data_IF_948606400497
#
_entry.id   IF_948606400497
#
_cell.length_a   1.000
_cell.length_b   1.000
_cell.length_c   1.000
_cell.angle_alpha   90.00
_cell.angle_beta   90.00
_cell.angle_gamma   90.00
#
_symmetry.space_group_name_H-M   'P 1'
#
loop_
_entity.id
_entity.type
_entity.pdbx_description
1 polymer ?
#
# COMPACT_ATOMS: atom_id res chain seq x y z
N UNK A 1 23.89 -23.62 -17.05
CA UNK A 1 22.71 -22.57 -16.69
C UNK A 1 20.82 -23.09 -16.39
N UNK A 2 20.42 -22.75 -15.08
CA UNK A 2 19.24 -22.89 -14.96
C UNK A 2 18.52 -22.16 -16.50
N UNK A 3 17.61 -22.53 -16.73
CA UNK A 3 16.87 -21.55 -17.40
C UNK A 3 15.68 -20.72 -16.58
N UNK A 4 15.26 -19.74 -17.47
CA UNK A 4 14.92 -18.76 -16.24
C UNK A 4 13.23 -19.30 -16.39
N UNK A 5 13.12 -18.69 -15.47
CA UNK A 5 11.24 -19.47 -14.48
C UNK A 5 10.24 -18.87 -15.18
N UNK A 6 10.64 -17.43 -15.68
CA UNK A 6 9.31 -16.48 -16.82
C UNK A 6 10.98 -16.03 -17.99
N UNK A 7 9.97 -16.13 -18.90
CA UNK A 7 10.50 -15.49 -20.27
C UNK A 7 9.44 -14.66 -20.70
N UNK A 8 9.75 -13.26 -20.24
CA UNK A 8 8.78 -11.89 -21.03
C UNK A 8 9.56 -11.56 -22.04
N UNK A 9 10.37 -11.50 -22.29
CA UNK A 9 10.90 -10.98 -24.09
C UNK A 9 11.82 -12.36 -24.30
N UNK A 10 11.60 -12.90 -25.27
CA UNK A 10 12.59 -13.74 -25.69
C UNK A 10 13.70 -13.29 -26.35
N UNK A 11 13.96 -12.28 -26.79
CA UNK A 11 15.21 -11.45 -26.65
C UNK A 11 15.49 -10.45 -25.83
N UNK A 12 15.63 -10.96 -24.84
CA UNK A 12 16.07 -9.80 -23.54
C UNK A 12 17.21 -10.17 -22.96
N UNK A 13 17.72 -8.88 -22.78
CA UNK A 13 19.40 -8.68 -22.28
C UNK A 13 19.28 -9.15 -21.21
N UNK A 14 18.54 -8.51 -20.19
CA UNK A 14 18.31 -8.79 -18.70
C UNK A 14 17.83 -10.15 -18.30
N UNK A 15 18.59 -10.66 -16.79
CA UNK A 15 17.94 -11.38 -16.51
C UNK A 15 17.57 -11.00 -14.95
N UNK A 16 16.39 -10.63 -14.66
CA UNK A 16 16.11 -10.06 -13.40
C UNK A 16 15.77 -11.49 -12.87
N UNK A 17 16.70 -11.61 -11.21
CA UNK A 17 16.91 -12.67 -10.57
C UNK A 17 16.08 -12.04 -9.11
N UNK A 18 15.13 -12.94 -8.52
CA UNK A 18 14.42 -12.39 -7.36
C UNK A 18 14.73 -13.38 -6.52
N UNK A 19 15.28 -13.23 -5.28
CA UNK A 19 15.50 -13.94 -4.31
C UNK A 19 14.42 -13.19 -2.91
N UNK A 20 14.53 -14.15 -1.98
CA UNK A 20 13.40 -14.12 -0.59
C UNK A 20 11.82 -13.65 -1.50
N UNK A 21 11.19 -14.40 -2.40
CA UNK A 21 10.23 -13.95 -2.86
C UNK A 21 9.25 -13.70 -1.85
N UNK A 22 7.84 -13.28 -1.93
CA UNK A 22 7.13 -13.32 -1.18
C UNK A 22 7.24 -13.37 0.61
N UNK A 23 8.25 -11.99 0.49
CA UNK A 23 7.75 -11.48 2.02
C UNK A 23 7.25 -10.71 2.21
N UNK A 24 6.63 -10.58 4.02
CA UNK A 24 5.52 -10.02 4.76
C UNK A 24 5.38 -8.96 3.89
N UNK A 25 4.28 -8.90 4.00
CA UNK A 25 4.09 -7.15 3.07
C UNK A 25 2.60 -6.95 4.19
N UNK A 26 3.20 -4.95 4.32
CA UNK A 26 1.80 -4.72 4.96
C UNK A 26 1.53 -4.90 5.93
N UNK A 27 2.62 -5.52 7.09
CA UNK A 27 2.82 -5.95 8.40
C UNK A 27 3.23 -4.93 9.10
N UNK A 28 2.59 -4.86 10.35
CA UNK A 28 3.26 -3.80 11.87
C UNK A 28 4.76 -3.99 12.18
N UNK A 29 4.81 -2.56 12.41
CA UNK A 29 6.50 -2.80 13.26
C UNK A 29 6.83 -3.29 14.25
N UNK A 30 5.36 -3.71 14.86
CA UNK A 30 6.19 -4.76 16.46
C UNK A 30 5.86 -6.37 16.15
N UNK A 31 6.60 -6.74 14.92
CA UNK A 31 6.55 -8.09 14.52
C UNK A 31 8.31 -8.16 14.58
N UNK A 32 8.70 -8.97 16.32
CA UNK A 32 9.69 -9.35 16.29
C UNK A 32 10.62 -9.79 15.41
N UNK A 33 11.53 -8.59 14.67
CA UNK A 33 12.30 -9.42 14.11
C UNK A 33 13.46 -9.54 14.77
N UNK A 34 13.13 -11.00 15.37
CA UNK A 34 13.95 -11.67 16.42
C UNK A 34 15.81 -11.64 16.13
N UNK A 35 16.20 -10.96 17.13
CA UNK A 35 17.52 -10.51 17.69
C UNK A 35 18.46 -9.66 16.50
N UNK A 36 17.93 -9.31 15.45
CA UNK A 36 18.70 -9.36 14.24
C UNK A 36 18.06 -8.37 13.45
N UNK A 37 17.84 -7.15 13.92
CA UNK A 37 17.01 -6.32 13.30
C UNK A 37 17.35 -5.33 12.39
N UNK A 38 17.41 -6.26 11.32
CA UNK A 38 17.83 -5.87 10.36
C UNK A 38 15.89 -5.52 9.82
N UNK A 39 15.73 -4.32 9.56
CA UNK A 39 14.63 -3.72 8.36
C UNK A 39 14.77 -4.35 7.57
N UNK A 40 13.43 -4.95 6.46
CA UNK A 40 13.07 -5.66 4.88
C UNK A 40 14.78 -5.20 4.13
N UNK A 41 15.58 -5.32 3.33
CA UNK A 41 16.96 -5.12 2.52
C UNK A 41 16.54 -4.21 1.59
N UNK A 42 15.16 -3.48 0.70
CA UNK A 42 14.15 -2.31 0.67
C UNK A 42 14.16 -1.36 1.42
N UNK A 43 13.78 -1.41 2.78
CA UNK A 43 13.71 -0.20 3.24
C UNK A 43 15.44 0.19 4.06
N UNK A 44 16.42 -0.12 3.48
CA UNK A 44 17.58 0.88 3.74
C UNK A 44 17.08 1.82 3.11
N UNK A 45 17.24 3.34 3.56
CA UNK A 45 16.76 4.50 3.96
C UNK A 45 17.81 5.27 2.48
N UNK A 46 18.89 5.12 1.33
CA UNK A 46 19.49 5.60 0.88
C UNK A 46 19.45 6.02 -0.59
N UNK A 47 17.79 5.75 -0.87
CA UNK A 47 17.44 6.10 -2.66
C UNK A 47 15.83 6.25 -2.52
N UNK A 48 14.71 5.61 -1.66
CA UNK A 48 13.80 6.04 -2.02
C UNK A 48 13.39 7.49 -1.70
N UNK A 49 12.75 7.81 -2.53
CA UNK A 49 12.19 9.01 -2.94
C UNK A 49 10.46 8.73 -2.95
N UNK A 50 9.33 8.49 -2.19
CA UNK A 50 8.45 8.51 -2.67
C UNK A 50 7.59 9.00 -3.77
N UNK A 51 6.88 9.08 -4.29
CA UNK A 51 6.04 10.46 -5.50
C UNK A 51 5.51 11.18 -4.35
N UNK A 52 5.82 12.40 -4.85
CA UNK A 52 5.14 13.58 -4.42
C UNK A 52 3.61 13.95 -4.94
N UNK A 53 2.45 13.74 -4.06
CA UNK A 53 1.38 13.80 -4.72
C UNK A 53 0.66 15.20 -4.25
N UNK A 54 0.90 16.20 -4.28
CA UNK A 54 0.22 17.44 -3.13
C UNK A 54 -1.12 17.71 -3.20
N UNK A 55 -1.85 17.38 -4.47
CA UNK A 55 -3.28 17.19 -4.60
C UNK A 55 -4.10 16.26 -3.96
N UNK A 56 -3.42 14.84 -3.43
CA UNK A 56 -3.77 13.95 -2.28
C UNK A 56 -3.96 15.09 -1.45
N UNK A 57 -2.80 15.72 -0.84
CA UNK A 57 -2.71 16.19 0.41
C UNK A 57 -3.70 17.46 0.59
N UNK A 58 -3.97 18.60 -0.18
CA UNK A 58 -4.95 19.48 -0.62
C UNK A 58 -6.56 19.29 0.03
N UNK A 59 -6.67 18.22 -0.68
CA UNK A 59 -7.98 17.25 -0.76
C UNK A 59 -8.42 17.15 0.85
N UNK A 60 -7.30 16.06 1.35
CA UNK A 60 -7.97 16.43 2.94
C UNK A 60 -7.45 17.61 3.74
N UNK A 61 -7.25 18.44 3.34
CA UNK A 61 -7.37 19.61 3.99
C UNK A 61 -8.68 20.52 3.50
N UNK A 62 -9.07 20.25 2.55
CA UNK A 62 -10.62 20.30 2.51
C UNK A 62 -11.89 19.71 3.16
N UNK A 63 -11.23 18.41 3.46
CA UNK A 63 -11.96 17.84 4.77
C UNK A 63 -11.86 18.87 6.05
N UNK A 64 -11.18 19.64 6.25
CA UNK A 64 -11.01 20.56 7.45
C UNK A 64 -11.72 21.71 7.23
N UNK A 65 -12.56 22.25 6.37
CA UNK A 65 -13.11 23.45 5.76
C UNK A 65 -14.76 23.18 5.78
N UNK A 66 -15.45 21.83 5.23
CA UNK A 66 -16.63 21.96 5.63
C UNK A 66 -16.93 20.81 6.64
N UNK A 67 -16.20 21.43 8.24
CA UNK A 67 -16.37 20.80 9.75
C UNK A 67 -16.55 21.85 10.62
N UNK A 68 -15.99 23.34 9.65
CA UNK A 68 -16.41 24.38 10.37
C UNK A 68 -17.56 25.79 10.03
N UNK A 69 -18.63 25.38 9.25
CA UNK A 69 -19.35 26.29 8.50
C UNK A 69 -21.22 25.96 8.88
N UNK A 70 -21.12 24.97 9.30
CA UNK A 70 -22.59 24.59 9.58
C UNK A 70 -23.41 24.82 11.27
N UNK A 71 -23.54 26.19 11.73
CA UNK A 71 -24.06 26.40 12.53
C UNK A 71 -25.76 26.72 12.54
N UNK A 72 -26.46 26.18 12.82
CA UNK A 72 -28.38 26.69 12.83
C UNK A 72 -29.19 26.84 11.84
N UNK A 73 -30.61 26.33 11.90
CA UNK A 73 -31.79 26.58 12.56
C UNK A 73 -32.38 25.30 11.96
N UNK A 74 -33.43 24.64 13.17
CA UNK A 74 -34.01 23.10 12.83
C UNK A 74 -35.57 23.81 11.94
N UNK A 75 -35.71 22.14 11.79
CA UNK A 75 -37.33 21.75 11.86
C UNK A 75 -38.04 20.84 11.77
N UNK A 76 -39.41 20.82 12.82
CA UNK A 76 -39.71 20.24 13.36
C UNK A 76 -40.52 18.85 12.80
N UNK A 77 -40.88 17.79 13.27
CA UNK A 77 -41.85 16.67 13.19
C UNK A 77 -41.89 15.61 12.03
N UNK A 78 -41.96 14.23 12.79
CA UNK A 78 -42.86 13.48 13.49
C UNK A 78 -42.48 12.21 13.80
N UNK A 79 -42.55 11.44 14.81
CA UNK A 79 -42.25 10.30 15.00
C UNK A 79 -42.75 8.96 13.66
N UNK A 80 -41.55 7.76 13.54
CA UNK A 80 -42.39 6.61 14.20
C UNK A 80 -41.81 5.66 15.46
N UNK A 81 -41.79 5.16 15.91
CA UNK A 81 -41.74 4.37 17.22
C UNK A 81 -42.01 2.83 16.48
N UNK A 82 -40.93 2.06 16.09
CA UNK A 82 -41.21 0.32 16.50
C UNK A 82 -40.21 -0.38 17.03
N UNK A 83 -40.61 -1.02 18.12
CA UNK A 83 -39.76 -1.61 19.32
C UNK A 83 -39.81 -3.55 18.87
N UNK A 84 -38.23 -3.91 19.23
CA UNK A 84 -38.42 -5.29 19.59
C UNK A 84 -36.74 -5.28 20.53
N UNK A 85 -36.61 -5.98 21.18
CA UNK A 85 -36.05 -6.05 22.55
C UNK A 85 -34.79 -7.73 22.13
N UNK A 86 -33.89 -7.07 22.98
CA UNK A 86 -32.88 -7.94 23.65
C UNK A 86 -33.67 -9.69 23.92
N UNK A 87 -32.06 -10.34 23.80
CA UNK A 87 -31.65 -11.22 24.77
C UNK A 87 -30.82 -12.02 23.63
N UNK A 88 -29.63 -12.43 24.42
CA UNK A 88 -28.58 -14.03 24.50
C UNK A 88 -27.62 -12.91 25.03
N UNK A 89 -27.15 -13.44 27.00
CA UNK A 89 -25.82 -13.94 27.04
C UNK A 89 -25.16 -15.01 26.62
N UNK A 90 -24.23 -15.37 26.52
CA UNK A 90 -23.71 -16.64 26.89
C UNK A 90 -22.31 -16.45 27.09
N UNK A 91 -21.72 -16.59 27.79
CA UNK A 91 -20.17 -16.97 28.64
C UNK A 91 -20.03 -17.93 28.31
N UNK A 92 -19.02 -18.10 27.67
CA UNK A 92 -17.93 -19.20 27.23
C UNK A 92 -16.10 -18.47 27.58
N UNK A 93 -15.46 -18.54 28.80
CA UNK A 93 -14.69 -19.54 28.73
C UNK A 93 -13.36 -19.42 28.17
N UNK A 94 -12.32 -18.42 28.44
CA UNK A 94 -11.16 -18.14 28.50
C UNK A 94 -10.18 -19.59 27.66
N UNK A 95 -10.09 -19.97 26.77
CA UNK A 95 -9.50 -20.77 26.50
C UNK A 95 -7.80 -20.11 26.24
N UNK A 96 -7.14 -20.51 26.87
CA UNK A 96 -5.14 -19.65 26.10
C UNK A 96 -5.20 -20.64 24.59
N UNK A 97 -5.02 -19.58 24.06
CA UNK A 97 -4.54 -19.48 22.61
C UNK A 97 -2.69 -19.75 22.88
N UNK A 98 -2.47 -21.07 22.92
CA UNK A 98 -1.45 -21.43 22.57
C UNK A 98 -0.43 -20.81 21.11
N UNK A 99 0.32 -19.70 21.95
CA UNK A 99 1.15 -19.04 20.48
C UNK A 99 1.52 -20.18 19.56
N UNK A 100 1.29 -19.84 18.12
CA UNK A 100 1.90 -20.73 16.91
C UNK A 100 3.04 -20.17 16.86
N UNK A 101 3.99 -20.91 16.89
CA UNK A 101 5.83 -20.80 16.54
C UNK A 101 5.32 -20.83 14.94
N UNK A 102 4.84 -19.48 14.27
CA UNK A 102 5.07 -19.55 12.64
C UNK A 102 6.32 -19.88 12.27
N UNK A 103 6.40 -21.59 11.79
CA UNK A 103 7.33 -21.72 11.14
C UNK A 103 7.73 -20.59 9.86
N UNK A 104 9.31 -20.66 9.93
CA UNK A 104 9.89 -20.01 8.49
C UNK A 104 9.78 -20.92 7.70
N UNK A 105 9.02 -20.44 6.47
CA UNK A 105 9.09 -21.58 5.33
C UNK A 105 10.69 -21.39 4.76
N UNK A 106 10.96 -22.33 4.34
CA UNK A 106 12.44 -22.34 3.79
C UNK A 106 12.76 -22.24 2.31
N UNK A 107 12.94 -20.69 2.38
CA UNK A 107 13.26 -20.00 1.11
C UNK A 107 14.24 -20.61 0.64
N UNK A 108 13.89 -20.96 -0.50
CA UNK A 108 14.42 -21.84 -1.74
C UNK A 108 14.33 -21.19 -3.16
N UNK A 109 13.07 -21.01 -3.08
CA UNK A 109 12.60 -20.42 -4.82
C UNK A 109 13.21 -19.26 -5.09
N UNK A 110 13.96 -19.49 -6.10
CA UNK A 110 14.37 -18.11 -6.88
C UNK A 110 13.96 -18.25 -8.18
N UNK A 111 13.33 -17.28 -8.32
CA UNK A 111 12.38 -16.78 -9.94
C UNK A 111 13.45 -15.87 -10.64
N UNK A 112 13.49 -16.32 -11.91
CA UNK A 112 14.25 -15.76 -12.60
C UNK A 112 13.27 -15.12 -14.19
N UNK A 113 13.07 -13.81 -14.32
CA UNK A 113 12.42 -13.18 -15.46
C UNK A 113 13.60 -12.64 -16.75
N UNK A 114 13.34 -13.50 -17.64
CA UNK A 114 13.92 -12.79 -19.22
C UNK A 114 13.39 -11.43 -19.57
N UNK A 115 13.79 -10.20 -19.89
CA UNK A 115 13.45 -9.14 -20.00
C UNK A 115 14.25 -8.41 -20.65
N UNK A 116 13.87 -7.16 -21.12
CA UNK A 116 14.60 -5.95 -22.08
C UNK A 116 15.01 -5.19 -21.42
N UNK A 117 16.23 -5.05 -21.54
CA UNK A 117 16.73 -3.49 -21.24
C UNK A 117 16.26 -2.01 -21.32
N UNK A 118 15.85 -2.48 -22.81
CA UNK A 118 15.69 -1.52 -23.41
C UNK A 118 13.56 -0.78 -22.83
N UNK A 119 12.81 -1.40 -22.44
CA UNK A 119 11.66 -1.48 -22.14
C UNK A 119 12.35 -0.69 -20.46
N UNK A 120 13.16 -1.54 -19.99
CA UNK A 120 13.01 -1.42 -18.38
C UNK A 120 13.91 0.28 -18.32
N UNK A 121 14.89 0.36 -19.60
CA UNK A 121 15.23 1.76 -19.57
C UNK A 121 14.25 2.78 -19.74
N UNK A 122 13.47 2.58 -21.01
CA UNK A 122 12.53 3.50 -21.35
C UNK A 122 11.23 4.12 -19.89
N UNK A 123 11.16 2.96 -19.20
CA UNK A 123 9.69 2.95 -18.13
C UNK A 123 10.25 3.08 -16.78
N UNK A 124 11.35 3.04 -16.60
CA UNK A 124 12.20 3.53 -15.15
C UNK A 124 13.40 4.54 -14.81
N UNK A 125 13.82 5.68 -14.69
CA UNK A 125 14.58 6.43 -14.00
C UNK A 125 15.58 5.71 -13.41
N UNK A 126 15.15 4.79 -12.87
CA UNK A 126 15.91 4.02 -11.89
C UNK A 126 16.75 2.99 -12.64
N UNK A 127 16.02 1.84 -13.29
CA UNK A 127 16.76 1.06 -14.36
C UNK A 127 17.81 2.03 -15.63
N UNK A 128 16.96 2.80 -16.13
CA UNK A 128 17.90 3.68 -16.48
C UNK A 128 19.28 4.29 -16.08
N UNK A 129 19.33 4.61 -14.96
CA UNK A 129 20.51 4.81 -14.03
C UNK A 129 21.35 3.26 -13.90
N UNK A 130 20.89 2.33 -13.24
CA UNK A 130 21.28 1.45 -13.14
C UNK A 130 22.35 0.68 -14.64
N UNK A 131 21.64 0.53 -15.68
CA UNK A 131 21.92 -0.02 -16.82
C UNK A 131 22.71 0.60 -17.93
N UNK A 132 22.74 2.16 -17.35
CA UNK A 132 23.21 2.91 -18.59
C UNK A 132 24.18 3.82 -17.82
N UNK A 133 24.69 4.00 -16.23
CA UNK A 133 25.31 5.01 -15.29
C UNK A 133 26.75 4.49 -15.00
N UNK A 134 27.47 3.81 -14.65
CA UNK A 134 28.77 3.50 -13.78
C UNK A 134 28.12 2.52 -12.75
N UNK A 135 27.23 2.01 -12.56
CA UNK A 135 27.20 0.94 -12.26
C UNK A 135 27.72 -0.73 -12.62
N UNK A 136 28.05 -1.45 -12.27
CA UNK A 136 28.70 -3.13 -12.46
C UNK A 136 27.25 -3.33 -13.37
N UNK A 137 26.53 -3.62 -13.60
CA UNK A 137 25.32 -4.17 -14.04
C UNK A 137 25.42 -3.47 -15.69
N UNK A 138 26.07 -1.91 -15.67
CA UNK A 138 26.01 -0.84 -17.06
C UNK A 138 27.31 -1.75 -17.72
N UNK A 139 28.25 -1.81 -16.96
CA UNK A 139 29.40 -2.35 -17.49
C UNK A 139 29.34 -3.95 -17.91
N UNK A 140 28.75 -4.73 -17.49
CA UNK A 140 28.55 -5.92 -18.21
C UNK A 140 27.47 -6.19 -19.38
N UNK A 141 26.54 -5.04 -18.96
CA UNK A 141 25.79 -5.53 -19.92
C UNK A 141 26.11 -4.43 -21.50
N UNK A 142 27.10 -3.49 -21.50
CA UNK A 142 28.08 -3.08 -22.32
C UNK A 142 29.02 -4.42 -23.00
N UNK A 143 29.73 -5.24 -22.43
CA UNK A 143 30.76 -6.06 -22.43
C UNK A 143 30.34 -7.33 -23.13
N UNK A 144 29.15 -7.83 -22.05
CA UNK A 144 28.84 -9.24 -22.62
C UNK A 144 27.20 -9.64 -23.29
N UNK A 145 27.06 -8.13 -23.98
CA UNK A 145 25.59 -8.23 -24.08
C UNK A 145 24.06 -8.47 -23.29
N UNK A 146 24.97 -9.24 -21.99
CA UNK A 146 23.58 -9.72 -21.48
C UNK A 146 23.76 -9.21 -20.29
N UNK A 147 23.23 -9.20 -18.56
CA UNK A 147 23.05 -8.99 -17.30
C UNK A 147 22.05 -9.57 -16.39
N UNK A 148 22.77 -10.24 -15.20
CA UNK A 148 21.31 -10.43 -14.26
C UNK A 148 21.50 -9.60 -12.86
N UNK A 149 20.37 -9.00 -12.84
CA UNK A 149 20.17 -7.76 -11.72
C UNK A 149 19.03 -8.63 -10.60
N UNK A 150 20.15 -8.45 -8.86
CA UNK A 150 19.47 -9.22 -8.49
C UNK A 150 18.42 -8.41 -7.80
N UNK A 151 17.59 -8.36 -7.51
CA UNK A 151 15.92 -8.08 -6.55
C UNK A 151 15.46 -8.81 -5.57
N UNK A 152 15.71 -8.22 -4.56
CA UNK A 152 15.05 -9.26 -2.95
C UNK A 152 13.94 -8.33 -2.93
N UNK A 153 13.50 -9.45 -1.90
CA UNK A 153 12.07 -9.35 -1.06
C UNK A 153 10.70 -9.21 -1.59
N UNK A 154 10.72 -9.18 -3.03
CA UNK A 154 9.16 -8.24 -3.87
C UNK A 154 8.30 -9.97 -3.56
N UNK A 155 7.07 -9.66 -3.87
CA UNK A 155 5.58 -10.74 -4.39
C UNK A 155 6.36 -11.26 -5.90
N UNK A 156 6.70 -12.34 -6.25
CA UNK A 156 6.56 -12.88 -7.59
C UNK A 156 5.64 -12.74 -8.62
N UNK A 157 4.28 -12.52 -8.14
CA UNK A 157 3.04 -12.34 -8.91
C UNK A 157 2.92 -11.06 -9.30
N UNK A 158 3.68 -10.62 -7.91
CA UNK A 158 3.47 -8.29 -8.18
C UNK A 158 4.30 -8.39 -9.30
N UNK A 159 5.72 -8.70 -9.29
CA UNK A 159 6.80 -8.35 -9.47
C UNK A 159 6.47 -9.08 -11.25
N UNK A 160 6.26 -10.42 -11.39
CA UNK A 160 6.04 -10.51 -12.75
C UNK A 160 4.46 -9.73 -13.63
N UNK A 161 3.50 -9.57 -12.65
CA UNK A 161 2.34 -8.40 -13.35
C UNK A 161 3.46 -6.99 -13.97
N UNK A 162 3.96 -6.58 -13.05
CA UNK A 162 4.57 -5.27 -13.38
C UNK A 162 5.55 -5.13 -14.54
N UNK A 163 6.66 -6.21 -14.56
CA UNK A 163 7.38 -6.34 -15.95
C UNK A 163 6.67 -6.65 -17.25
N UNK A 164 5.36 -7.79 -17.09
CA UNK A 164 4.74 -7.42 -18.06
C UNK A 164 4.45 -6.11 -18.68
N UNK A 165 3.83 -5.68 -17.75
CA UNK A 165 2.88 -4.55 -17.86
C UNK A 165 3.99 -3.31 -18.84
N UNK A 166 5.20 -2.89 -18.20
CA UNK A 166 6.75 -2.43 -19.07
C UNK A 166 6.81 -3.30 -19.97
N UNK A 167 6.88 -4.21 -20.50
CA UNK A 167 7.13 -4.61 -21.87
C UNK A 167 5.82 -4.73 -22.79
N UNK A 168 5.13 -4.18 -22.50
CA UNK A 168 3.59 -3.97 -23.41
C UNK A 168 2.70 -4.96 -23.56
N UNK A 169 3.18 -6.66 -22.94
CA UNK A 169 2.64 -8.03 -22.72
C UNK A 169 1.52 -7.90 -21.54
N UNK A 170 0.27 -7.12 -22.24
CA UNK A 170 -1.05 -7.75 -21.23
C UNK A 170 -2.07 -8.44 -21.31
N UNK A 171 -2.09 -9.44 -22.58
CA UNK A 171 -2.76 -9.63 -23.03
C UNK A 171 -3.49 -11.49 -21.95
N UNK A 172 -2.16 -11.13 -21.20
CA UNK A 172 -2.44 -12.73 -20.18
C UNK A 172 -2.71 -12.10 -19.15
N UNK A 173 -2.58 -10.95 -18.77
CA UNK A 173 -2.35 -10.32 -17.46
C UNK A 173 -4.12 -10.41 -17.10
N UNK A 174 -4.68 -10.47 -15.42
CA UNK A 174 -5.56 -10.50 -14.99
C UNK A 174 -6.32 -9.15 -14.90
N UNK A 175 -7.52 -9.50 -15.51
CA UNK A 175 -8.41 -8.42 -16.00
C UNK A 175 -9.08 -7.58 -14.03
N UNK A 176 -8.38 -8.87 -13.54
CA UNK A 176 -9.02 -7.82 -11.96
C UNK A 176 -8.26 -9.00 -11.12
N UNK A 177 -7.42 -7.58 -9.99
CA UNK A 177 -6.54 -7.77 -9.21
C UNK A 177 -7.18 -7.64 -7.74
N UNK A 178 -6.70 -8.38 -6.70
CA UNK A 178 -7.39 -7.78 -5.33
C UNK A 178 -6.31 -6.53 -4.77
N UNK A 179 -6.99 -5.95 -3.88
CA UNK A 179 -6.70 -4.34 -3.19
C UNK A 179 -4.98 -4.84 -2.94
N UNK A 180 -4.68 -6.16 -2.26
CA UNK A 180 -3.32 -5.76 -1.78
C UNK A 180 -2.01 -6.43 -2.87
N UNK A 181 -2.91 -7.40 -4.13
CA UNK A 181 -2.01 -7.30 -5.52
C UNK A 181 -1.81 -5.95 -5.98
N UNK A 182 -2.58 -4.89 -5.90
CA UNK A 182 -2.51 -3.65 -6.52
C UNK A 182 -1.74 -2.84 -5.47
N UNK A 183 -1.45 -2.71 -4.31
CA UNK A 183 -0.61 -2.23 -3.57
C UNK A 183 0.47 -2.80 -4.12
N UNK A 184 0.78 -3.90 -3.95
CA UNK A 184 2.16 -4.55 -4.18
C UNK A 184 2.77 -4.55 -5.54
N UNK A 185 2.32 -4.43 -6.66
CA UNK A 185 2.49 -3.27 -7.89
C UNK A 185 2.79 -2.20 -7.79
N UNK A 186 2.10 -1.28 -7.15
CA UNK A 186 2.35 0.25 -6.56
C UNK A 186 3.09 0.51 -6.18
N UNK A 187 3.62 -0.48 -5.06
CA UNK A 187 4.99 0.18 -4.27
C UNK A 187 6.07 -0.36 -4.95
N UNK A 188 6.11 -1.45 -5.79
CA UNK A 188 7.18 -1.67 -6.87
C UNK A 188 7.40 -0.70 -7.97
N UNK A 189 6.22 -0.62 -8.46
CA UNK A 189 6.50 0.75 -9.21
C UNK A 189 6.92 2.14 -8.91
N UNK A 190 6.39 2.59 -7.81
CA UNK A 190 6.87 3.69 -6.96
C UNK A 190 8.32 3.51 -6.40
N UNK A 191 8.98 2.50 -6.29
CA UNK A 191 10.13 2.07 -5.90
C UNK A 191 10.91 1.85 -7.05
N UNK A 192 10.68 1.85 -8.37
CA UNK A 192 11.43 1.93 -9.65
C UNK A 192 11.69 3.11 -10.02
N UNK A 193 9.95 4.47 -9.59
CA UNK A 193 10.21 5.39 -9.86
C UNK A 193 9.48 5.43 -11.44
N UNK A 194 8.19 5.02 -11.67
CA UNK A 194 7.59 4.17 -12.95
C UNK A 194 5.79 3.91 -12.69
N UNK A 195 5.29 4.90 -11.67
CA UNK A 195 4.09 4.48 -11.77
C UNK A 195 3.18 4.85 -12.81
N UNK A 196 3.61 6.18 -13.51
CA UNK A 196 3.73 6.25 -15.14
C UNK A 196 2.82 5.24 -15.48
N UNK A 197 4.16 4.76 -15.59
CA UNK A 197 4.08 3.45 -16.91
C UNK A 197 3.20 2.18 -16.51
N UNK A 198 2.91 2.16 -15.20
CA UNK A 198 1.69 1.05 -14.88
C UNK A 198 0.10 2.06 -14.94
N UNK A 199 -0.13 3.08 -14.96
CA UNK A 199 -0.62 3.64 -14.46
C UNK A 199 -2.49 3.61 -15.07
N UNK A 200 -2.38 3.10 -16.06
CA UNK A 200 -3.50 2.95 -16.69
C UNK A 200 -4.30 1.68 -16.82
N UNK A 201 -3.23 0.76 -16.52
CA UNK A 201 -3.55 -0.80 -16.23
C UNK A 201 -4.21 -0.73 -14.85
N UNK A 202 -3.58 -0.18 -13.64
CA UNK A 202 -3.68 -0.10 -12.35
C UNK A 202 -4.70 0.82 -11.95
N UNK A 203 -5.38 2.11 -12.90
CA UNK A 203 -7.02 2.45 -12.92
C UNK A 203 -7.66 1.93 -12.79
N UNK A 204 -7.09 0.48 -14.22
CA UNK A 204 -8.68 -0.69 -14.81
C UNK A 204 -8.81 -1.41 -13.27
N UNK A 205 -7.74 -1.84 -12.86
CA UNK A 205 -7.84 -2.77 -11.78
C UNK A 205 -8.77 -1.88 -10.32
N UNK A 206 -8.27 -0.76 -10.16
CA UNK A 206 -8.60 0.37 -9.18
C UNK A 206 -10.62 0.29 -9.60
N UNK A 207 -11.04 0.72 -10.60
CA UNK A 207 -12.43 0.65 -11.06
C UNK A 207 -13.29 -0.14 -10.50
N UNK A 208 -12.65 -1.85 -10.66
CA UNK A 208 -13.18 -3.15 -10.18
C UNK A 208 -13.12 -3.37 -8.37
N UNK A 209 -12.10 -2.50 -7.93
CA UNK A 209 -11.99 -2.61 -6.56
C UNK A 209 -12.77 -0.89 -6.05
N UNK A 210 -13.16 -0.54 -6.43
CA UNK A 210 -13.81 0.86 -6.05
C UNK A 210 -15.13 0.71 -5.11
N UNK A 211 -16.07 -0.56 -5.73
CA UNK A 211 -17.18 -0.71 -4.97
C UNK A 211 -17.03 -1.18 -3.63
N UNK A 212 -15.73 -1.93 -3.17
CA UNK A 212 -15.37 -2.57 -2.12
C UNK A 212 -15.25 -1.75 -0.88
N UNK A 213 -14.95 -0.46 -1.40
CA UNK A 213 -14.28 0.44 -0.67
C UNK A 213 -15.37 1.16 0.49
N UNK A 214 -16.67 0.95 0.14
CA UNK A 214 -17.14 1.39 1.17
C UNK A 214 -17.93 0.60 2.46
N UNK A 215 -17.18 -0.90 2.64
CA UNK A 215 -17.36 -1.76 3.04
C UNK A 215 -16.51 -2.70 3.77
N UNK A 216 -14.85 -1.39 4.10
CA UNK A 216 -13.57 -1.62 4.87
C UNK A 216 -14.11 -2.02 6.64
N UNK A 217 -13.80 -2.97 7.11
CA UNK A 217 -14.34 -3.45 7.95
C UNK A 217 -12.61 -3.78 8.68
N UNK A 218 -11.92 -3.70 7.98
CA UNK A 218 -10.15 -4.65 8.74
C UNK A 218 -9.54 -3.01 8.44
N UNK A 219 -8.55 -2.90 9.74
CA UNK A 219 -7.48 -2.13 9.57
C UNK A 219 -6.67 -1.99 8.16
N UNK A 220 -6.07 -3.31 8.22
CA UNK A 220 -5.19 -3.17 7.30
C UNK A 220 -5.40 -2.65 6.17
N UNK A 221 -6.77 -2.75 5.44
CA UNK A 221 -7.09 -2.54 4.27
C UNK A 221 -7.43 -1.33 4.33
N UNK A 222 -7.80 -0.35 5.25
CA UNK A 222 -7.92 0.82 5.27
C UNK A 222 -6.55 1.26 5.01
N UNK A 223 -5.32 1.04 5.44
CA UNK A 223 -4.14 1.53 5.19
C UNK A 223 -4.07 1.14 3.47
N UNK A 224 -3.93 -0.01 2.85
CA UNK A 224 -4.18 -0.53 1.83
C UNK A 224 -4.46 0.67 0.65
N UNK A 225 -6.08 1.16 1.14
CA UNK A 225 -6.54 1.55 0.07
C UNK A 225 -6.01 3.40 0.69
N UNK A 226 -5.58 3.66 1.40
CA UNK A 226 -5.18 4.98 1.83
C UNK A 226 -3.66 4.85 1.10
N UNK A 227 -2.72 4.20 0.96
CA UNK A 227 -1.46 3.58 -0.29
C UNK A 227 -1.91 4.16 -1.88
N UNK A 228 -2.99 2.75 -2.00
CA UNK A 228 -3.56 2.67 -3.44
C UNK A 228 -4.25 4.12 -4.26
N UNK A 229 -4.89 4.95 -3.22
CA UNK A 229 -5.44 6.10 -3.76
C UNK A 229 -4.81 7.36 -3.44
N UNK A 230 -3.89 7.28 -2.78
CA UNK A 230 -2.53 7.94 -2.78
C UNK A 230 -1.74 7.92 -3.83
N UNK A 231 -0.90 7.25 -4.04
CA UNK A 231 0.14 6.87 -5.39
C UNK A 231 -0.62 6.76 -7.00
N UNK A 232 -2.10 6.66 -7.01
CA UNK A 232 -2.38 6.89 -8.29
C UNK A 232 -3.66 7.94 -8.70
N UNK A 233 -2.92 9.08 -7.29
CA UNK A 233 -3.37 10.28 -7.63
C UNK A 233 -4.96 10.12 -7.72
N UNK A 234 -5.70 9.71 -6.58
CA UNK A 234 -7.18 9.29 -6.44
C UNK A 234 -7.71 10.57 -5.20
N UNK A 235 -8.04 11.92 -5.19
CA UNK A 235 -7.88 12.81 -4.19
C UNK A 235 -9.35 12.32 -3.81
N UNK A 236 -10.55 12.26 -4.64
CA UNK A 236 -11.90 11.64 -4.10
C UNK A 236 -12.27 10.12 -2.87
N UNK A 237 -11.23 9.62 -3.44
CA UNK A 237 -11.05 8.13 -2.69
C UNK A 237 -10.06 8.12 -1.54
N UNK A 238 -8.88 8.91 -1.91
CA UNK A 238 -8.40 9.31 -0.79
C UNK A 238 -8.94 10.14 1.10
N UNK A 239 -9.62 11.10 0.27
CA UNK A 239 -10.64 11.61 1.38
C UNK A 239 -11.45 10.90 2.10
N UNK A 240 -11.97 10.04 1.33
CA UNK A 240 -13.08 9.07 2.14
C UNK A 240 -12.38 8.18 2.86
N UNK A 241 -11.43 7.44 1.93
CA UNK A 241 -10.77 6.39 3.10
C UNK A 241 -9.92 7.40 4.13
N UNK A 242 -9.16 8.05 4.27
CA UNK A 242 -8.90 8.86 5.40
C UNK A 242 -9.89 9.02 6.20
N UNK A 243 -11.14 10.01 5.95
CA UNK A 243 -12.24 9.80 6.64
C UNK A 243 -12.08 8.33 7.99
N UNK A 244 -12.53 7.19 7.14
CA UNK A 244 -12.90 5.84 7.77
C UNK A 244 -11.41 5.82 8.18
N UNK A 245 -10.10 5.79 7.73
CA UNK A 245 -8.97 5.90 8.77
C UNK A 245 -9.06 6.69 10.17
N UNK A 246 -9.54 8.05 10.50
CA UNK A 246 -9.89 8.75 11.61
C UNK A 246 -10.87 8.39 12.08
N UNK A 247 -11.68 7.76 11.62
CA UNK A 247 -13.04 6.83 12.17
C UNK A 247 -12.51 5.60 13.33
N UNK A 248 -12.05 4.70 12.86
CA UNK A 248 -11.56 3.16 12.99
C UNK A 248 -10.25 2.98 13.26
N UNK A 249 -8.81 3.46 13.05
CA UNK A 249 -7.88 3.60 13.77
C UNK A 249 -7.70 4.56 14.47
N UNK A 250 -6.97 3.90 15.59
CA UNK A 250 -6.42 4.41 16.89
C UNK A 250 -5.71 5.93 16.69
N UNK A 251 -5.40 6.68 17.40
CA UNK A 251 -4.55 7.79 17.63
C UNK A 251 -3.26 7.40 16.69
N UNK A 252 -2.84 6.13 16.17
CA UNK A 252 -1.23 6.13 16.21
C UNK A 252 -1.53 5.13 14.88
N UNK A 253 -1.67 5.80 13.86
CA UNK A 253 -1.88 5.07 12.49
C UNK A 253 -0.79 4.10 12.11
N UNK A 254 -0.23 3.24 12.61
CA UNK A 254 0.49 2.18 11.57
C UNK A 254 0.18 2.06 10.10
N UNK A 255 1.92 2.78 9.09
CA UNK A 255 1.44 2.67 7.94
C UNK A 255 2.09 1.57 7.54
N UNK A 256 2.18 0.10 8.08
CA UNK A 256 2.38 -0.91 7.93
C UNK A 256 3.35 -1.30 6.49
N UNK A 257 4.64 -0.42 7.24
CA UNK A 257 5.57 -0.28 6.37
C UNK A 257 5.30 0.16 5.47
N UNK A 258 4.11 0.58 4.44
CA UNK A 258 3.62 1.59 3.47
C UNK A 258 4.31 2.70 2.82
N UNK A 259 5.09 3.52 2.37
CA UNK A 259 5.87 4.48 1.35
C UNK A 259 4.49 5.65 1.71
N UNK A 260 3.99 5.60 2.43
CA UNK A 260 2.59 7.13 3.07
C UNK A 260 3.71 7.84 3.79
N UNK A 261 3.47 9.03 2.47
CA UNK A 261 4.52 10.27 3.17
C UNK A 261 4.05 10.64 4.48
N UNK A 262 5.20 10.60 5.60
CA UNK A 262 4.78 10.69 6.95
C UNK A 262 3.62 12.17 6.99
N UNK A 263 4.15 12.86 6.42
CA UNK A 263 3.29 14.10 6.24
C UNK A 263 1.71 14.09 6.61
N UNK A 264 1.23 13.28 5.29
CA UNK A 264 -0.23 12.70 5.87
C UNK A 264 -0.62 11.76 6.96
N UNK A 265 0.53 11.20 7.26
CA UNK A 265 0.36 10.39 8.78
C UNK A 265 0.35 11.37 9.82
N UNK A 266 1.10 12.43 9.45
CA UNK A 266 1.22 14.02 10.57
C UNK A 266 -0.39 14.85 10.53
N UNK A 267 -0.90 14.55 9.57
CA UNK A 267 -2.21 15.14 9.71
C UNK A 267 -3.29 14.42 10.26
N UNK A 268 -3.01 13.07 10.08
CA UNK A 268 -4.04 12.08 10.83
C UNK A 268 -3.95 12.11 12.37
N UNK A 269 -2.49 12.49 13.00
CA UNK A 269 -2.52 12.85 14.48
C UNK A 269 -2.88 13.84 15.19
N UNK A 270 -2.65 15.16 13.96
CA UNK A 270 -3.24 16.22 14.17
C UNK A 270 -4.84 16.65 15.13
N UNK A 271 -5.71 15.68 14.14
CA UNK A 271 -7.00 15.59 14.21
C UNK A 271 -7.60 14.73 15.52
N UNK A 272 -6.46 13.49 15.62
CA UNK A 272 -6.95 12.86 16.72
C UNK A 272 -7.25 13.55 18.07
N UNK A 273 -6.12 14.42 18.39
CA UNK A 273 -6.13 15.40 19.78
C UNK A 273 -6.79 16.39 20.08
N UNK A 274 -7.20 16.87 18.48
CA UNK A 274 -8.78 18.11 18.54
C UNK A 274 -9.65 17.18 19.06
N UNK A 275 -9.90 15.66 18.12
CA UNK A 275 -11.66 15.38 18.37
C UNK A 275 -11.85 14.95 19.36
N UNK A 276 -10.56 14.58 20.43
CA UNK A 276 -11.07 13.62 21.85
C UNK A 276 -11.18 15.21 22.63
N UNK A 277 -10.09 16.54 22.61
CA UNK A 277 -10.33 17.86 23.30
C UNK A 277 -11.83 17.81 22.94
N UNK A 278 -12.51 17.89 22.42
CA UNK A 278 -13.89 18.78 21.98
C UNK A 278 -15.03 17.37 22.43
N UNK A 279 -14.60 16.27 22.63
CA UNK A 279 -15.69 15.06 23.17
C UNK A 279 -15.30 15.01 24.50
N UNK A 280 -14.27 15.23 25.22
CA UNK A 280 -13.81 15.49 26.18
C UNK A 280 -14.87 16.75 27.17
N UNK A 281 -14.95 18.07 26.33
CA UNK A 281 -15.30 19.18 26.51
C UNK A 281 -16.96 19.28 26.16
N UNK A 282 -17.46 18.75 25.64
CA UNK A 282 -18.78 18.16 25.24
C UNK A 282 -19.36 17.10 26.54
N UNK A 283 -18.49 15.89 27.09
CA UNK A 283 -19.07 15.34 27.66
C UNK A 283 -18.71 16.15 29.39
N UNK A 284 -17.97 16.97 29.64
CA UNK A 284 -17.77 18.08 30.83
C UNK A 284 -18.65 19.35 30.77
N UNK A 285 -19.39 19.54 30.12
CA UNK A 285 -20.74 20.36 29.31
C UNK A 285 -22.08 19.85 30.00
N UNK A 286 -21.82 18.65 29.50
CA UNK A 286 -23.59 17.66 29.98
C UNK A 286 -23.79 17.22 31.54
N UNK A 287 -22.36 17.44 32.26
CA UNK A 287 -22.22 16.83 33.52
C UNK A 287 -22.45 18.41 33.85
N UNK A 288 -22.97 19.55 34.01
CA UNK A 288 -23.24 20.47 34.92
C UNK A 288 -24.02 21.20 34.60
N UNK A 289 -25.48 20.38 34.66
CA UNK A 289 -26.62 20.99 35.23
C UNK A 289 -27.04 20.74 36.05
N UNK A 290 -27.50 22.06 37.33
CA UNK A 290 -27.79 21.46 38.49
C UNK A 290 -29.29 21.11 38.33
#
# INVERSE_FOLDING_TARGET
>A
MKYPTHIIDPNGDVTIKLLNPNAPFAVSEEWDYGENGELPSWFGSRQWNPLNNEQAVNSLLDLTIVDQNHQDEPSKSAASETHVSLLAETSLTRVPTRRQRHRKPAFNDEYSYQVSSRHLILASPFFRAALTKGWKEAHTLGTHGSVTFTVYDWDDQALFIFLNVIHGQHRDLPWKVGLELLAKITVIADYYQCIDAIQFMALSWYAFLKPTCSDLVRPRDIVLWLWVSWVLRLPEQFRKVGAMAMEQLDERMDSLGLPIPRRILGEFYGFGSFAIADGVRRCQSSRRVP
#
